data_IF_542057848687
#
_entry.id   IF_542057848687
#
_cell.length_a   1.000
_cell.length_b   1.000
_cell.length_c   1.000
_cell.angle_alpha   90.00
_cell.angle_beta   90.00
_cell.angle_gamma   90.00
#
_symmetry.space_group_name_H-M   'P 1'
#
loop_
_entity.id
_entity.type
_entity.pdbx_description
1 polymer ?
#
# COMPACT_ATOMS: atom_id res chain seq x y z
N UNK A 1 -21.86 22.51 37.99
CA UNK A 1 -21.56 21.46 37.32
C UNK A 1 -21.16 21.70 35.84
N UNK A 2 -20.17 21.85 35.44
CA UNK A 2 -19.13 22.28 33.86
C UNK A 2 -19.01 20.67 33.49
N UNK A 3 -19.74 20.60 32.60
CA UNK A 3 -19.78 19.82 31.75
C UNK A 3 -18.65 19.50 30.78
N UNK A 4 -17.00 19.09 30.80
CA UNK A 4 -15.48 19.03 30.21
C UNK A 4 -16.59 18.07 28.96
N UNK A 5 -16.35 18.84 27.93
CA UNK A 5 -16.61 18.35 26.57
C UNK A 5 -15.06 17.56 26.31
N UNK A 6 -15.14 16.34 27.01
CA UNK A 6 -13.95 15.36 26.36
C UNK A 6 -13.40 15.33 24.54
N UNK A 7 -12.84 16.37 24.10
CA UNK A 7 -12.79 16.52 22.73
C UNK A 7 -12.18 15.15 22.51
N UNK A 8 -12.14 14.14 22.14
CA UNK A 8 -11.70 12.73 21.56
C UNK A 8 -10.51 13.16 20.54
N UNK A 9 -8.87 12.91 21.12
CA UNK A 9 -8.34 13.42 20.52
C UNK A 9 -8.19 12.52 19.36
N UNK A 10 -8.17 13.05 17.91
CA UNK A 10 -8.64 12.70 16.94
C UNK A 10 -7.73 11.50 16.44
N UNK A 11 -8.37 10.47 16.58
CA UNK A 11 -7.12 9.40 15.83
C UNK A 11 -6.61 9.43 14.69
N UNK A 12 -5.16 9.24 14.12
CA UNK A 12 -4.67 9.34 13.34
C UNK A 12 -5.08 8.81 12.27
N UNK A 13 -5.97 9.30 11.43
CA UNK A 13 -7.24 9.30 10.36
C UNK A 13 -6.22 9.21 9.44
N UNK A 14 -5.43 7.82 8.70
CA UNK A 14 -5.01 7.85 7.85
C UNK A 14 -4.27 8.47 7.15
N UNK A 15 -3.02 8.36 7.24
CA UNK A 15 -1.85 8.32 6.34
C UNK A 15 -1.79 7.91 4.73
N UNK A 16 -2.36 6.20 5.73
CA UNK A 16 -2.43 5.41 4.13
C UNK A 16 -3.90 5.76 2.97
N UNK A 17 -4.55 6.12 4.03
CA UNK A 17 -6.00 6.81 3.19
C UNK A 17 -5.64 8.47 2.26
N UNK A 18 -4.73 9.10 2.76
CA UNK A 18 -4.22 10.50 2.28
C UNK A 18 -3.22 10.39 1.05
N UNK A 19 -2.58 8.95 0.76
CA UNK A 19 -1.44 8.44 0.00
C UNK A 19 -2.56 7.69 -0.91
N UNK A 20 -3.75 6.80 -1.15
CA UNK A 20 -4.27 6.24 -2.11
C UNK A 20 -5.51 7.22 -2.57
N UNK A 21 -5.30 8.90 -2.18
CA UNK A 21 -6.32 9.90 -2.48
C UNK A 21 -5.32 10.96 -3.32
N UNK A 22 -4.24 10.38 -3.37
CA UNK A 22 -3.73 11.21 -4.70
C UNK A 22 -3.65 10.84 -6.19
N UNK A 23 -4.96 11.30 -6.69
CA UNK A 23 -5.25 11.22 -8.20
C UNK A 23 -3.93 11.43 -8.80
N UNK A 24 -2.76 11.89 -8.69
CA UNK A 24 -1.59 12.38 -9.33
C UNK A 24 -0.70 10.72 -9.08
N UNK A 25 -0.61 10.05 -8.12
CA UNK A 25 -0.22 8.92 -7.44
C UNK A 25 -0.80 7.70 -8.37
N UNK A 26 -2.17 7.74 -8.16
CA UNK A 26 -3.09 6.63 -9.02
C UNK A 26 -2.67 6.86 -10.79
N UNK A 27 -2.51 7.87 -11.31
CA UNK A 27 -2.25 8.20 -12.60
C UNK A 27 -1.11 7.55 -12.50
N UNK A 28 -0.12 8.00 -12.09
CA UNK A 28 1.34 7.72 -12.35
C UNK A 28 1.61 6.33 -12.44
N UNK A 29 1.52 5.45 -11.34
CA UNK A 29 1.14 4.24 -11.04
C UNK A 29 0.08 3.45 -11.65
N UNK A 30 -0.95 4.07 -12.61
CA UNK A 30 -1.55 3.72 -13.57
C UNK A 30 -0.84 3.05 -15.07
N UNK A 31 -0.10 4.78 -15.16
CA UNK A 31 0.80 4.69 -16.36
C UNK A 31 2.22 3.51 -16.51
N UNK A 32 2.19 3.77 -15.05
CA UNK A 32 3.90 2.15 -14.97
C UNK A 32 3.71 0.94 -15.13
N UNK A 33 1.91 0.82 -14.59
CA UNK A 33 1.43 -0.95 -14.99
C UNK A 33 1.61 -1.15 -16.33
N UNK A 34 1.06 0.08 -16.72
CA UNK A 34 0.21 0.24 -19.15
C UNK A 34 1.61 0.06 -19.66
N UNK A 35 2.64 0.45 -18.89
CA UNK A 35 4.18 0.61 -19.50
C UNK A 35 4.54 -0.84 -20.46
N UNK A 36 3.91 -2.39 -19.27
CA UNK A 36 3.90 -3.56 -20.29
C UNK A 36 5.26 -4.28 -19.75
N UNK A 37 6.06 -3.60 -18.52
CA UNK A 37 7.06 -3.91 -18.43
C UNK A 37 7.04 -5.12 -17.10
N UNK A 38 5.47 -5.71 -16.46
CA UNK A 38 4.94 -6.75 -15.76
C UNK A 38 3.98 -7.13 -16.49
N UNK A 39 3.96 -8.97 -16.52
CA UNK A 39 3.25 -9.48 -16.15
C UNK A 39 1.69 -9.52 -15.82
N UNK A 40 1.25 -9.88 -16.08
CA UNK A 40 -0.36 -10.00 -15.27
C UNK A 40 -0.68 -10.43 -14.11
N UNK A 41 0.37 -11.61 -14.34
CA UNK A 41 0.57 -12.64 -12.63
C UNK A 41 1.44 -11.78 -11.80
N UNK A 42 2.53 -10.43 -12.14
CA UNK A 42 2.64 -9.52 -11.50
C UNK A 42 2.14 -8.62 -10.91
N UNK A 43 0.86 -8.31 -12.15
CA UNK A 43 0.21 -6.59 -11.89
C UNK A 43 -1.50 -7.56 -10.39
N UNK A 44 -1.14 -8.80 -10.86
CA UNK A 44 -1.97 -9.57 -9.56
C UNK A 44 -1.25 -9.53 -8.21
N UNK A 45 0.05 -9.63 -8.35
CA UNK A 45 0.48 -9.49 -7.20
C UNK A 45 0.74 -7.82 -6.34
N UNK A 46 0.74 -7.32 -6.87
CA UNK A 46 0.65 -5.80 -6.97
C UNK A 46 -1.29 -5.32 -6.26
N UNK A 47 -1.92 -5.74 -7.42
CA UNK A 47 -3.32 -5.68 -6.44
C UNK A 47 -3.51 -6.30 -5.32
N UNK A 48 -2.89 -7.50 -5.15
CA UNK A 48 -2.97 -7.72 -3.53
C UNK A 48 -2.09 -6.61 -2.56
N UNK A 49 -1.12 -6.28 -2.89
CA UNK A 49 -0.27 -5.69 -1.96
C UNK A 49 -1.14 -3.89 -2.04
N UNK A 50 -1.72 -3.82 -2.82
CA UNK A 50 -3.02 -2.71 -2.49
C UNK A 50 -4.11 -3.07 -1.97
N UNK A 51 -4.49 -4.48 -1.90
CA UNK A 51 -5.47 -4.55 -1.23
C UNK A 51 -5.38 -4.52 0.62
N UNK A 52 -4.10 -5.29 0.48
CA UNK A 52 -3.71 -5.28 2.03
C UNK A 52 -2.86 -4.25 2.68
N UNK A 53 -3.27 -3.16 1.97
CA UNK A 53 -2.56 -1.66 2.30
C UNK A 53 -1.07 -1.40 2.86
N UNK A 54 -0.38 -2.11 1.85
CA UNK A 54 1.20 -2.09 2.26
C UNK A 54 1.26 -0.25 1.34
N UNK A 55 2.36 0.26 1.58
CA UNK A 55 3.06 1.34 1.69
C UNK A 55 3.15 1.66 0.37
N UNK A 56 2.93 3.05 -0.10
CA UNK A 56 3.50 3.86 -1.53
C UNK A 56 5.00 3.09 -1.61
N UNK A 57 5.71 3.21 -0.84
CA UNK A 57 7.38 3.15 -0.99
C UNK A 57 7.45 0.84 -1.63
N UNK A 58 6.32 0.58 -0.37
CA UNK A 58 6.73 -0.56 -0.50
C UNK A 58 6.00 -1.37 -2.50
N UNK A 59 5.07 -0.37 -2.58
CA UNK A 59 3.95 -0.70 -3.79
C UNK A 59 5.35 -0.26 -5.14
N UNK A 60 5.72 0.81 -5.21
CA UNK A 60 6.65 1.36 -5.81
C UNK A 60 8.33 0.18 -6.12
N UNK A 61 8.59 -0.09 -4.88
CA UNK A 61 9.52 -1.40 -4.68
C UNK A 61 8.95 -2.82 -5.41
N UNK A 62 7.57 -3.01 -5.36
CA UNK A 62 7.11 -4.20 -6.02
C UNK A 62 6.99 -3.55 -7.70
N UNK A 63 6.86 -2.63 -8.16
CA UNK A 63 6.76 -2.56 -9.96
C UNK A 63 7.88 -2.34 -10.17
N UNK A 64 9.32 -1.70 -9.57
CA UNK A 64 10.43 -1.77 -9.97
C UNK A 64 10.79 -3.79 -10.32
N UNK A 65 10.35 -4.16 -9.43
CA UNK A 65 10.71 -6.05 -8.56
C UNK A 65 10.56 -6.28 -9.81
N UNK A 66 12.34 -6.72 -10.67
CA UNK A 66 12.31 -7.48 -11.52
C UNK A 66 12.28 -9.03 -11.06
N UNK A 67 11.69 -9.40 -10.26
CA UNK A 67 11.49 -10.87 -9.76
C UNK A 67 9.88 -11.55 -10.21
N UNK A 68 9.79 -12.82 -10.35
CA UNK A 68 8.41 -13.24 -10.37
C UNK A 68 7.42 -13.52 -10.05
N UNK A 69 6.36 -14.04 -10.08
CA UNK A 69 4.89 -13.64 -8.95
C UNK A 69 5.61 -14.51 -8.18
N UNK A 70 5.96 -15.93 -7.82
CA UNK A 70 6.03 -16.26 -6.76
C UNK A 70 7.33 -15.73 -5.65
N UNK A 71 8.25 -15.04 -6.18
CA UNK A 71 8.68 -14.48 -5.41
C UNK A 71 8.06 -13.23 -4.54
N UNK A 72 7.50 -12.67 -5.71
CA UNK A 72 6.74 -11.11 -5.00
C UNK A 72 5.75 -11.70 -4.08
N UNK A 73 5.15 -12.76 -3.96
CA UNK A 73 3.98 -13.10 -2.94
C UNK A 73 4.54 -12.69 -1.90
N UNK A 74 5.65 -14.36 -1.86
CA UNK A 74 6.41 -14.28 -0.70
C UNK A 74 7.22 -12.85 -0.07
N UNK A 75 7.68 -11.34 -1.06
CA UNK A 75 7.74 -10.49 -0.52
C UNK A 75 6.72 -9.52 -0.17
N UNK A 76 5.47 -9.52 -0.63
CA UNK A 76 4.46 -9.21 -0.04
C UNK A 76 3.84 -9.79 1.57
N UNK A 77 3.96 -11.28 1.51
CA UNK A 77 3.39 -11.82 3.04
C UNK A 77 4.50 -11.48 3.91
N UNK A 78 5.90 -11.15 3.63
CA UNK A 78 6.97 -10.50 4.39
C UNK A 78 5.99 -9.39 4.70
N UNK A 79 6.02 -7.97 3.38
CA UNK A 79 5.65 -6.61 4.34
C UNK A 79 4.35 -6.94 4.54
N UNK A 80 3.57 -7.57 4.39
CA UNK A 80 2.28 -7.67 5.42
C UNK A 80 2.61 -8.08 7.07
N UNK A 81 3.31 -9.49 7.46
CA UNK A 81 3.99 -9.20 8.39
C UNK A 81 4.19 -8.46 9.08
N UNK A 82 5.31 -7.50 8.06
CA UNK A 82 6.25 -6.25 9.10
C UNK A 82 5.17 -5.03 9.74
N UNK A 83 4.12 -5.11 8.63
CA UNK A 83 3.18 -3.86 8.87
C UNK A 83 2.04 -4.49 10.01
N UNK A 84 2.20 -5.52 10.24
CA UNK A 84 1.15 -6.06 11.41
C UNK A 84 2.13 -6.00 12.54
N UNK A 85 2.88 -6.51 12.45
CA UNK A 85 3.97 -6.87 13.52
C UNK A 85 4.51 -5.21 14.14
N UNK A 86 4.51 -4.45 13.57
CA UNK A 86 4.70 -2.70 14.15
C UNK A 86 3.55 -2.44 14.64
N UNK A 87 2.68 -2.91 14.98
CA UNK A 87 1.09 -2.50 15.38
C UNK A 87 1.10 -3.15 16.69
N UNK A 88 2.11 -3.72 17.32
CA UNK A 88 2.40 -4.14 18.92
C UNK A 88 3.27 -3.56 20.20
#
# INVERSE_FOLDING_TARGET
MRIEKNIRKGEPVSLIKRLFFSKKYNNDLVERLADGDLTIAQMKQIKIAIKNKLSEKQIDSLINCKKDEKAMATIIDIAIMLNNGQRR
#
